data_IF_660624683472
#
_entry.id   IF_660624683472
#
_cell.length_a   1.000
_cell.length_b   1.000
_cell.length_c   1.000
_cell.angle_alpha   90.00
_cell.angle_beta   90.00
_cell.angle_gamma   90.00
#
_symmetry.space_group_name_H-M   'P 1'
#
loop_
_entity.id
_entity.type
_entity.pdbx_description
1 polymer ?
#
# COMPACT_ATOMS: atom_id res chain seq x y z
N UNK A 1 -14.42 -1.20 59.27
CA UNK A 1 -15.34 -0.79 58.82
C UNK A 1 -15.35 -1.44 57.33
N UNK A 2 -15.98 -2.57 56.88
CA UNK A 2 -16.73 -3.47 57.38
C UNK A 2 -16.43 -4.84 56.29
N UNK A 3 -16.08 -6.21 57.27
CA UNK A 3 -15.58 -7.33 56.29
C UNK A 3 -16.90 -7.91 55.68
N UNK A 4 -16.60 -8.65 55.10
CA UNK A 4 -17.49 -10.17 54.89
C UNK A 4 -16.54 -11.37 53.99
N UNK A 5 -16.13 -12.30 54.31
CA UNK A 5 -15.87 -13.68 54.77
C UNK A 5 -17.28 -14.28 54.13
N UNK A 6 -17.08 -14.87 53.19
CA UNK A 6 -17.66 -16.97 53.66
C UNK A 6 -16.94 -17.97 52.61
N UNK A 7 -16.46 -18.81 53.09
CA UNK A 7 -16.72 -19.93 53.36
C UNK A 7 -16.99 -20.89 51.91
N UNK A 8 -16.05 -21.69 51.69
CA UNK A 8 -16.15 -22.92 50.79
C UNK A 8 -16.85 -24.10 51.84
N UNK A 9 -17.54 -24.86 51.25
CA UNK A 9 -18.11 -25.84 52.27
C UNK A 9 -17.94 -26.66 50.97
N UNK A 10 -17.66 -28.12 51.49
CA UNK A 10 -17.70 -29.37 50.51
C UNK A 10 -18.61 -30.16 51.11
N UNK A 11 -19.58 -30.23 50.12
CA UNK A 11 -19.96 -31.52 50.76
C UNK A 11 -21.01 -31.97 48.98
N UNK A 12 -20.52 -33.88 49.53
CA UNK A 12 -20.54 -34.62 48.02
C UNK A 12 -22.64 -34.58 47.64
N UNK A 13 -22.34 -35.05 46.21
CA UNK A 13 -23.31 -36.05 45.49
C UNK A 13 -23.37 -35.56 44.32
N UNK A 14 -22.85 -36.75 43.65
CA UNK A 14 -22.83 -36.99 41.94
C UNK A 14 -23.96 -36.91 41.27
N UNK A 15 -23.80 -35.45 40.88
CA UNK A 15 -24.76 -35.32 39.36
C UNK A 15 -23.71 -34.40 38.69
N UNK A 16 -24.07 -34.36 37.18
CA UNK A 16 -23.45 -33.40 36.34
C UNK A 16 -23.84 -32.14 36.99
N UNK A 17 -22.42 -31.20 36.81
CA UNK A 17 -23.03 -29.49 36.57
C UNK A 17 -23.36 -29.53 35.60
N UNK A 18 -24.80 -29.03 35.63
CA UNK A 18 -25.23 -28.45 34.94
C UNK A 18 -24.77 -26.41 34.87
N UNK A 19 -24.33 -26.45 34.04
CA UNK A 19 -24.41 -24.87 34.25
C UNK A 19 -25.48 -23.97 34.03
N UNK A 20 -26.26 -24.13 35.04
CA UNK A 20 -27.35 -23.09 35.04
C UNK A 20 -26.63 -21.48 35.31
N UNK A 21 -26.58 -21.28 33.96
CA UNK A 21 -26.01 -19.71 33.83
C UNK A 21 -26.77 -18.82 34.00
N UNK A 22 -26.97 -17.82 35.87
CA UNK A 22 -27.64 -17.21 35.97
C UNK A 22 -28.04 -15.28 35.35
N UNK A 23 -29.34 -15.53 35.01
CA UNK A 23 -29.71 -14.47 34.61
C UNK A 23 -28.98 -13.23 34.46
N UNK A 24 -28.05 -12.87 33.88
CA UNK A 24 -27.94 -11.73 34.28
C UNK A 24 -28.11 -10.76 32.83
N UNK A 25 -28.82 -9.67 32.33
CA UNK A 25 -29.06 -9.49 31.27
C UNK A 25 -28.00 -8.51 30.83
N UNK A 26 -26.97 -9.72 29.96
CA UNK A 26 -25.41 -9.04 29.23
C UNK A 26 -26.19 -9.53 27.31
N UNK A 27 -26.37 -8.75 26.67
CA UNK A 27 -26.32 -8.72 25.31
C UNK A 27 -25.11 -9.55 24.68
N UNK A 28 -25.72 -11.02 24.37
CA UNK A 28 -25.17 -11.73 23.70
C UNK A 28 -25.17 -11.36 22.55
N UNK A 29 -23.20 -10.55 21.87
CA UNK A 29 -23.31 -10.34 20.57
C UNK A 29 -22.65 -11.55 19.95
N UNK A 30 -22.97 -13.01 20.32
CA UNK A 30 -22.33 -13.55 19.87
C UNK A 30 -23.19 -13.77 18.39
N UNK A 31 -23.00 -13.59 17.68
CA UNK A 31 -23.03 -14.15 15.80
C UNK A 31 -23.54 -15.54 16.04
N UNK A 32 -25.12 -15.44 15.93
CA UNK A 32 -25.34 -16.77 16.22
C UNK A 32 -24.78 -17.70 14.95
N UNK A 33 -24.91 -18.91 15.31
CA UNK A 33 -24.15 -20.39 14.30
C UNK A 33 -24.44 -20.60 13.09
N UNK A 34 -25.79 -20.05 12.93
CA UNK A 34 -26.43 -19.79 11.57
C UNK A 34 -25.84 -18.43 10.54
N UNK A 35 -25.68 -17.35 11.31
CA UNK A 35 -25.21 -16.09 10.60
C UNK A 35 -23.64 -16.73 9.81
N UNK A 36 -22.93 -17.56 11.16
CA UNK A 36 -21.41 -17.85 10.55
C UNK A 36 -21.75 -19.01 9.68
N UNK A 37 -22.72 -19.88 9.55
CA UNK A 37 -22.72 -20.53 8.41
C UNK A 37 -23.11 -20.20 6.98
N UNK A 38 -24.05 -19.33 7.08
CA UNK A 38 -24.59 -18.57 6.10
C UNK A 38 -23.55 -17.79 5.45
N UNK A 39 -22.54 -16.93 5.78
CA UNK A 39 -21.33 -16.51 5.44
C UNK A 39 -20.30 -17.47 5.04
N UNK A 40 -19.99 -18.63 5.47
CA UNK A 40 -19.58 -19.43 4.64
C UNK A 40 -19.82 -20.20 3.69
N UNK A 41 -21.66 -20.25 3.39
CA UNK A 41 -21.66 -20.81 2.44
C UNK A 41 -22.70 -20.24 1.59
N UNK A 42 -22.25 -18.57 1.55
CA UNK A 42 -22.43 -17.51 0.66
C UNK A 42 -21.18 -17.86 0.11
N UNK A 43 -21.48 -17.86 -1.33
CA UNK A 43 -20.05 -17.68 -2.59
C UNK A 43 -19.90 -16.35 -3.13
N UNK A 44 -18.68 -15.95 -2.56
CA UNK A 44 -17.95 -14.74 -3.05
C UNK A 44 -18.41 -14.21 -4.33
N UNK A 45 -19.20 -13.08 -4.50
CA UNK A 45 -19.68 -13.03 -5.68
C UNK A 45 -17.96 -12.96 -6.86
N UNK A 46 -18.10 -13.40 -7.88
CA UNK A 46 -17.26 -13.18 -9.28
C UNK A 46 -17.40 -11.79 -9.41
N UNK A 47 -15.97 -11.49 -9.33
CA UNK A 47 -15.38 -10.15 -9.46
C UNK A 47 -15.28 -9.61 -11.05
N UNK A 48 -15.71 -8.62 -11.41
CA UNK A 48 -15.70 -8.07 -13.02
C UNK A 48 -14.41 -8.34 -13.48
N UNK A 49 -13.75 -7.90 -14.82
CA UNK A 49 -12.60 -7.49 -15.14
C UNK A 49 -12.19 -6.46 -15.08
N UNK A 50 -12.83 -5.41 -15.17
CA UNK A 50 -12.57 -4.36 -14.95
C UNK A 50 -12.28 -3.77 -13.37
N UNK A 51 -13.16 -4.59 -12.82
CA UNK A 51 -13.29 -4.17 -10.93
C UNK A 51 -11.72 -4.68 -10.51
N UNK A 52 -11.53 -6.08 -11.19
CA UNK A 52 -9.91 -6.48 -10.50
C UNK A 52 -9.08 -5.84 -11.72
N UNK A 53 -8.95 -5.13 -12.48
CA UNK A 53 -7.87 -3.82 -13.46
C UNK A 53 -7.92 -2.54 -12.83
N UNK A 54 -8.70 -2.07 -11.99
CA UNK A 54 -9.27 -1.17 -11.47
C UNK A 54 -8.81 -1.44 -9.74
N UNK A 55 -8.44 -2.32 -9.48
CA UNK A 55 -7.83 -2.82 -8.35
C UNK A 55 -6.35 -2.81 -8.22
N UNK A 56 -6.08 -3.45 -9.80
CA UNK A 56 -4.76 -3.35 -9.87
C UNK A 56 -3.67 -2.52 -9.79
N UNK A 57 -4.52 -1.42 -10.54
CA UNK A 57 -4.04 0.22 -10.72
C UNK A 57 -3.42 0.73 -9.73
N UNK A 58 -3.54 0.37 -8.12
CA UNK A 58 -2.71 0.65 -7.03
C UNK A 58 -1.49 0.15 -7.09
N UNK A 59 -0.82 -1.30 -7.81
CA UNK A 59 0.28 -1.91 -7.50
C UNK A 59 1.00 -1.02 -8.52
N UNK A 60 0.26 -0.54 -9.91
CA UNK A 60 1.11 0.11 -11.60
C UNK A 60 1.55 1.31 -10.54
N UNK A 61 0.55 1.73 -9.63
CA UNK A 61 0.98 3.65 -9.21
C UNK A 61 1.99 3.08 -8.38
N UNK A 62 2.23 2.21 -7.41
CA UNK A 62 3.13 2.20 -6.52
C UNK A 62 4.61 2.28 -7.00
N UNK A 63 4.43 0.91 -8.08
CA UNK A 63 5.19 0.68 -9.24
C UNK A 63 5.75 2.05 -9.85
N UNK A 64 4.89 2.83 -10.68
CA UNK A 64 5.15 3.68 -11.50
C UNK A 64 5.97 4.89 -10.58
N UNK A 65 5.38 5.37 -9.34
CA UNK A 65 6.11 6.18 -8.35
C UNK A 65 7.79 5.74 -8.15
N UNK A 66 7.71 4.18 -8.04
CA UNK A 66 9.07 3.99 -7.66
C UNK A 66 9.93 3.97 -9.37
N UNK A 67 9.66 3.74 -10.25
CA UNK A 67 10.06 3.69 -11.42
C UNK A 67 10.79 5.25 -11.44
N UNK A 68 9.57 6.66 -11.31
CA UNK A 68 9.67 7.82 -11.64
C UNK A 68 11.05 8.43 -10.51
N UNK A 69 11.17 7.74 -9.15
CA UNK A 69 11.94 8.05 -8.20
C UNK A 69 13.70 7.74 -8.57
N UNK A 70 13.84 6.65 -9.46
CA UNK A 70 14.52 6.06 -9.92
C UNK A 70 15.18 6.85 -11.27
N UNK A 71 14.35 6.97 -11.83
CA UNK A 71 14.71 7.26 -13.45
C UNK A 71 15.09 9.34 -12.94
N UNK A 72 14.33 9.49 -11.66
CA UNK A 72 14.64 11.12 -11.65
C UNK A 72 15.90 11.01 -10.67
N UNK A 73 16.65 10.81 -9.97
CA UNK A 73 17.63 9.86 -9.30
C UNK A 73 18.84 10.32 -10.14
N UNK A 74 18.54 9.39 -11.57
CA UNK A 74 20.08 8.92 -12.32
C UNK A 74 19.89 10.17 -13.24
N UNK A 75 18.62 10.89 -13.53
CA UNK A 75 18.94 12.16 -14.33
C UNK A 75 19.63 13.29 -13.42
N UNK A 76 19.31 13.16 -12.25
CA UNK A 76 20.11 14.28 -11.24
C UNK A 76 21.32 13.65 -11.48
N UNK A 77 21.99 12.48 -11.69
CA UNK A 77 23.69 12.22 -11.28
C UNK A 77 24.22 12.50 -13.01
N UNK A 78 23.13 12.35 -13.94
CA UNK A 78 23.80 12.60 -15.42
C UNK A 78 24.01 13.94 -15.33
N UNK A 79 22.93 15.11 -14.72
CA UNK A 79 23.04 16.73 -14.85
C UNK A 79 24.22 16.81 -13.91
N UNK A 80 24.52 16.26 -12.78
CA UNK A 80 25.84 16.68 -11.94
C UNK A 80 27.21 16.41 -12.58
N UNK A 81 27.13 15.06 -13.49
CA UNK A 81 28.24 15.13 -14.68
C UNK A 81 28.19 15.87 -15.38
N UNK A 82 27.17 16.02 -16.01
CA UNK A 82 27.29 17.25 -17.74
C UNK A 82 27.71 18.25 -17.10
N UNK A 83 28.22 18.97 -15.79
CA UNK A 83 28.03 20.11 -15.40
C UNK A 83 29.37 20.78 -15.99
N UNK A 84 30.61 20.06 -16.33
CA UNK A 84 31.48 19.98 -16.48
C UNK A 84 32.20 19.87 -17.86
N UNK A 85 31.37 20.10 -19.00
CA UNK A 85 31.35 19.65 -20.40
C UNK A 85 29.67 20.97 -20.98
N UNK A 86 30.08 21.65 -21.68
CA UNK A 86 29.29 22.85 -22.19
C UNK A 86 29.26 22.75 -23.38
N UNK A 87 27.84 21.66 -24.04
CA UNK A 87 27.44 22.05 -25.44
C UNK A 87 25.64 21.83 -24.94
N UNK A 88 25.00 22.36 -26.11
CA UNK A 88 23.60 22.56 -26.24
C UNK A 88 22.45 21.57 -26.11
N UNK A 89 22.85 20.14 -25.95
CA UNK A 89 22.77 19.25 -25.88
C UNK A 89 22.03 19.18 -24.52
N UNK A 90 22.16 19.77 -23.38
CA UNK A 90 21.96 20.07 -22.10
C UNK A 90 20.01 20.92 -21.85
N UNK A 91 20.32 21.58 -22.79
CA UNK A 91 18.89 22.50 -22.40
C UNK A 91 17.68 21.80 -22.97
N UNK A 92 17.80 21.01 -24.12
CA UNK A 92 15.98 20.60 -24.01
C UNK A 92 16.13 18.83 -23.36
N UNK A 93 17.52 18.38 -22.31
CA UNK A 93 17.31 17.69 -21.55
C UNK A 93 16.64 17.97 -19.80
N UNK A 94 16.93 19.22 -19.45
CA UNK A 94 16.37 19.57 -18.58
C UNK A 94 15.12 20.63 -18.54
N UNK A 95 14.80 20.80 -19.89
CA UNK A 95 12.93 21.21 -20.20
C UNK A 95 12.24 19.92 -19.89
N UNK A 96 12.80 18.70 -20.76
CA UNK A 96 11.75 17.56 -20.38
C UNK A 96 11.66 17.39 -18.97
N UNK A 97 13.01 17.34 -17.93
CA UNK A 97 12.97 16.81 -16.63
C UNK A 97 12.33 18.02 -15.87
N UNK A 98 12.38 19.11 -15.94
CA UNK A 98 11.69 19.90 -15.04
C UNK A 98 9.79 19.69 -15.62
N UNK A 99 9.42 19.45 -17.02
CA UNK A 99 8.40 19.52 -17.07
C UNK A 99 7.40 18.05 -16.34
N UNK A 100 8.07 17.20 -16.48
CA UNK A 100 7.90 15.92 -16.03
C UNK A 100 7.94 15.61 -14.37
N UNK A 101 9.13 16.88 -14.04
CA UNK A 101 9.31 17.25 -12.49
C UNK A 101 7.44 18.08 -11.87
N UNK A 102 7.22 18.83 -12.93
CA UNK A 102 6.49 19.81 -12.33
C UNK A 102 5.36 18.98 -12.45
N UNK A 103 4.89 17.58 -13.75
CA UNK A 103 3.17 17.10 -14.23
C UNK A 103 3.76 16.01 -12.88
N UNK A 104 4.35 15.60 -12.53
CA UNK A 104 4.54 14.65 -11.22
C UNK A 104 3.66 15.50 -9.91
N UNK A 105 4.74 16.84 -9.64
CA UNK A 105 4.11 17.43 -8.36
C UNK A 105 2.41 17.76 -8.87
N UNK A 106 2.22 18.22 -9.82
CA UNK A 106 0.80 18.53 -10.21
C UNK A 106 -0.14 17.23 -9.80
N UNK A 107 -0.32 16.22 -10.40
CA UNK A 107 -0.47 15.05 -10.19
C UNK A 107 -0.60 14.44 -8.65
N UNK A 108 0.42 14.84 -7.76
CA UNK A 108 0.32 14.12 -6.47
C UNK A 108 -0.38 15.30 -5.31
N UNK A 109 -0.51 16.72 -5.72
CA UNK A 109 -0.98 17.80 -5.10
C UNK A 109 -2.23 17.54 -5.46
N UNK A 110 -3.16 17.20 -6.92
CA UNK A 110 -4.26 17.02 -7.07
C UNK A 110 -4.81 15.97 -6.34
N UNK A 111 -3.93 14.59 -5.86
CA UNK A 111 -4.39 13.38 -5.00
C UNK A 111 -4.92 14.37 -3.91
N UNK A 112 -3.44 14.95 -3.16
CA UNK A 112 -3.48 15.20 -2.12
C UNK A 112 -5.16 16.21 -1.58
N UNK A 113 -5.67 17.34 -2.26
CA UNK A 113 -6.63 18.06 -2.55
C UNK A 113 -7.63 17.33 -2.95
N UNK A 114 -7.60 16.27 -3.65
CA UNK A 114 -8.87 15.57 -3.63
C UNK A 114 -8.96 14.99 -2.68
N UNK A 115 -8.15 13.86 -2.02
CA UNK A 115 -8.23 13.49 -0.61
C UNK A 115 -8.57 14.20 0.27
N UNK A 116 -7.89 15.32 0.40
CA UNK A 116 -8.36 17.02 1.59
C UNK A 116 -10.12 17.26 1.60
N UNK A 117 -10.94 17.32 0.72
CA UNK A 117 -12.50 17.17 0.13
C UNK A 117 -12.64 16.17 0.51
N UNK A 118 -12.54 15.19 0.21
CA UNK A 118 -13.37 13.61 0.61
C UNK A 118 -13.32 13.32 1.84
N UNK A 119 -12.56 13.72 2.69
CA UNK A 119 -12.90 13.73 4.35
C UNK A 119 -13.76 14.28 4.80
N UNK A 120 -14.44 13.87 5.83
CA UNK A 120 -15.99 14.29 6.29
C UNK A 120 -15.70 14.78 8.24
N UNK A 121 -14.10 14.67 7.98
CA UNK A 121 -13.71 15.25 9.49
C UNK A 121 -13.82 16.82 9.67
N UNK A 122 -14.14 17.25 10.92
CA UNK A 122 -14.38 18.94 11.12
C UNK A 122 -12.82 19.13 10.90
N UNK A 123 -13.16 20.77 10.78
CA UNK A 123 -11.99 21.59 10.43
C UNK A 123 -10.49 21.81 11.18
N UNK A 124 -11.02 22.14 12.62
CA UNK A 124 -10.33 21.79 13.62
C UNK A 124 -9.06 20.49 14.06
N UNK A 125 -9.85 19.52 14.10
CA UNK A 125 -9.05 18.01 13.85
C UNK A 125 -8.26 17.21 12.84
N UNK A 126 -8.48 18.04 11.50
CA UNK A 126 -7.75 17.70 10.96
C UNK A 126 -6.51 19.18 10.23
N UNK A 127 -6.65 20.25 11.33
CA UNK A 127 -5.39 20.94 11.18
C UNK A 127 -4.55 20.43 11.98
N UNK A 128 -4.99 20.16 13.77
CA UNK A 128 -4.20 18.89 14.21
C UNK A 128 -3.63 17.69 13.90
N UNK A 129 -4.24 17.12 13.15
CA UNK A 129 -3.41 15.71 12.09
C UNK A 129 -2.51 15.94 10.96
N UNK A 130 -2.94 16.98 10.38
CA UNK A 130 -2.13 17.86 9.35
C UNK A 130 -0.39 18.13 9.64
N UNK A 131 -0.73 19.42 10.81
CA UNK A 131 0.57 19.66 11.77
C UNK A 131 1.25 18.36 12.25
N UNK A 132 0.83 17.14 12.85
CA UNK A 132 1.36 15.84 13.70
C UNK A 132 2.18 15.27 12.22
N UNK A 133 1.18 15.07 11.16
CA UNK A 133 1.97 14.41 9.90
C UNK A 133 3.10 15.64 9.71
N UNK A 134 2.56 16.63 9.66
CA UNK A 134 4.25 17.82 8.88
C UNK A 134 5.54 17.45 9.78
N UNK A 135 4.59 17.47 11.29
CA UNK A 135 5.83 17.28 12.37
C UNK A 135 6.70 16.15 12.04
N UNK A 136 6.00 14.94 12.15
CA UNK A 136 6.62 13.52 11.85
C UNK A 136 7.72 13.98 10.24
N UNK A 137 6.90 14.16 9.42
CA UNK A 137 7.26 13.95 7.93
C UNK A 137 8.53 15.16 7.98
N UNK A 138 9.02 15.84 8.82
CA UNK A 138 9.95 16.91 9.08
C UNK A 138 11.08 16.03 9.92
N UNK A 139 10.86 15.63 10.74
CA UNK A 139 11.46 14.82 11.63
C UNK A 139 11.66 13.60 10.77
N UNK A 140 11.06 13.37 10.30
CA UNK A 140 11.55 11.91 9.32
C UNK A 140 12.73 12.85 7.72
N UNK A 141 12.27 13.47 7.57
CA UNK A 141 13.28 14.44 6.59
C UNK A 141 14.83 14.79 7.24
N UNK A 142 14.77 14.79 8.45
CA UNK A 142 16.14 14.91 9.24
C UNK A 142 16.81 13.90 9.53
N UNK A 143 16.04 12.91 10.20
CA UNK A 143 16.47 11.83 10.71
C UNK A 143 17.36 11.12 8.92
N UNK A 144 16.44 10.93 8.16
CA UNK A 144 16.87 10.34 6.70
C UNK A 144 18.08 11.56 6.06
N UNK A 145 18.12 12.36 6.64
CA UNK A 145 19.55 13.03 5.78
C UNK A 145 20.35 12.75 6.99
N UNK A 146 20.68 12.64 8.12
CA UNK A 146 21.28 12.44 9.17
C UNK A 146 22.13 11.20 8.51
N UNK A 147 21.11 9.98 8.06
CA UNK A 147 21.31 9.04 7.78
C UNK A 147 22.04 8.62 6.43
N UNK A 148 21.21 9.39 5.37
CA UNK A 148 22.03 9.77 3.94
C UNK A 148 23.42 10.28 4.12
N UNK A 149 23.87 10.96 4.78
CA UNK A 149 25.51 11.55 5.24
C UNK A 149 26.23 10.33 5.85
N UNK A 150 25.50 9.78 6.84
CA UNK A 150 26.61 8.53 7.33
C UNK A 150 26.58 7.29 6.06
N UNK A 151 25.80 7.09 5.14
CA UNK A 151 25.29 6.13 4.60
C UNK A 151 26.57 6.76 3.33
N UNK A 152 26.47 7.93 3.19
CA UNK A 152 27.25 8.18 1.95
C UNK A 152 29.31 7.87 2.63
N UNK A 153 29.26 8.25 3.71
CA UNK A 153 30.75 7.41 4.03
C UNK A 153 31.06 6.22 4.51
N UNK A 154 30.03 5.46 4.61
CA UNK A 154 29.91 4.05 4.73
C UNK A 154 29.65 3.39 3.20
N UNK A 155 28.94 4.38 1.84
CA UNK A 155 29.08 4.00 0.65
C UNK A 155 30.08 4.44 -0.41
N UNK A 156 31.02 5.17 0.49
CA UNK A 156 32.15 5.48 -0.69
C UNK A 156 32.76 4.14 -1.19
N UNK A 157 33.42 2.98 -0.30
CA UNK A 157 33.90 2.09 -0.18
C UNK A 157 33.21 1.11 -1.61
N UNK A 158 31.76 1.34 -1.67
CA UNK A 158 30.83 0.85 -2.68
C UNK A 158 31.03 0.99 -3.78
N UNK A 159 30.96 0.37 -4.73
CA UNK A 159 30.58 0.73 -6.01
C UNK A 159 29.21 1.49 -6.43
N UNK A 160 28.86 2.05 -7.28
CA UNK A 160 28.02 2.82 -7.75
C UNK A 160 26.55 2.01 -8.39
N UNK A 161 27.06 0.91 -9.00
CA UNK A 161 26.05 -0.34 -9.12
C UNK A 161 25.69 -1.42 -8.16
N UNK A 162 26.85 -1.43 -7.33
CA UNK A 162 25.98 -1.94 -6.19
C UNK A 162 24.48 -0.94 -5.22
N UNK A 163 25.17 0.22 -5.13
CA UNK A 163 24.31 0.86 -4.08
C UNK A 163 22.80 1.03 -5.31
N UNK A 164 23.11 1.08 -6.61
CA UNK A 164 21.50 1.02 -7.11
C UNK A 164 20.89 -0.17 -7.35
N UNK A 165 21.62 -0.92 -7.00
CA UNK A 165 20.86 -2.38 -7.46
C UNK A 165 20.15 -2.65 -5.90
N UNK A 166 20.99 -2.46 -4.49
CA UNK A 166 20.19 -2.55 -3.77
C UNK A 166 19.15 -0.90 -3.61
N UNK A 167 19.41 -0.05 -3.96
CA UNK A 167 18.32 0.28 -4.11
C UNK A 167 16.44 0.25 -5.12
N UNK A 168 17.20 -0.38 -6.19
CA UNK A 168 16.19 -1.36 -7.05
C UNK A 168 15.43 -1.91 -6.22
N UNK A 169 16.54 -2.89 -5.87
CA UNK A 169 15.75 -4.18 -4.54
C UNK A 169 15.23 -3.16 -3.78
N UNK A 170 15.24 -2.45 -2.84
CA UNK A 170 14.80 -1.71 -1.80
C UNK A 170 13.01 -1.46 -2.14
N UNK A 171 13.24 -0.53 -3.71
CA UNK A 171 12.37 -0.40 -4.09
C UNK A 171 11.19 -1.62 -4.54
N UNK A 172 11.88 -2.43 -5.33
CA UNK A 172 10.83 -3.45 -5.41
C UNK A 172 10.36 -4.03 -4.34
N UNK A 173 11.18 -4.20 -2.92
CA UNK A 173 10.28 -4.76 -1.70
C UNK A 173 9.35 -4.22 -1.08
N UNK A 174 9.49 -2.71 -1.67
CA UNK A 174 8.66 -1.44 -0.99
C UNK A 174 7.24 -1.74 -1.73
N UNK A 175 7.48 -1.57 -3.42
CA UNK A 175 5.99 -2.66 -4.30
C UNK A 175 5.98 -4.10 -3.15
N UNK A 176 6.44 -4.57 -3.34
CA UNK A 176 6.13 -6.34 -2.94
C UNK A 176 5.32 -6.24 -1.36
N UNK A 177 5.70 -5.39 -0.59
CA UNK A 177 5.42 -5.40 0.68
C UNK A 177 4.53 -4.33 0.96
N UNK A 178 3.71 -3.87 0.15
CA UNK A 178 3.04 -2.57 0.34
C UNK A 178 1.60 -3.42 0.52
N UNK A 179 0.76 -2.20 1.32
CA UNK A 179 -0.40 -3.27 1.81
C UNK A 179 -1.73 -2.46 0.85
N UNK A 180 -1.95 -3.48 -0.45
CA UNK A 180 -2.83 -2.75 -1.34
C UNK A 180 -4.36 -2.82 -0.56
N UNK A 181 -4.26 -3.59 0.50
CA UNK A 181 -5.78 -3.92 0.79
C UNK A 181 -6.52 -2.73 1.72
N UNK A 182 -5.03 -2.13 2.31
CA UNK A 182 -5.66 -0.56 2.77
C UNK A 182 -5.57 0.51 1.70
N UNK A 183 -4.18 0.19 0.58
CA UNK A 183 -4.89 1.41 -0.16
C UNK A 183 -5.95 1.47 -1.59
N UNK A 184 -6.69 0.29 -1.33
CA UNK A 184 -7.95 0.24 -1.86
C UNK A 184 -9.44 0.68 -0.98
N UNK A 185 -9.11 1.14 -0.07
CA UNK A 185 -10.21 1.67 1.20
C UNK A 185 -10.73 0.28 1.59
N UNK A 186 -10.16 -1.01 1.37
CA UNK A 186 -10.67 -1.83 2.02
C UNK A 186 -10.79 -2.06 3.67
N UNK A 187 -11.80 -2.30 4.31
CA UNK A 187 -11.53 -2.47 5.78
C UNK A 187 -11.45 -3.86 5.89
N UNK A 188 -10.87 -3.93 6.94
CA UNK A 188 -10.84 -5.85 6.86
C UNK A 188 -12.42 -6.21 7.19
N UNK A 189 -12.43 -6.88 6.70
CA UNK A 189 -13.83 -7.79 6.63
C UNK A 189 -13.99 -8.57 8.17
N UNK A 190 -14.59 -8.01 9.28
CA UNK A 190 -14.36 -8.69 10.57
C UNK A 190 -14.84 -7.60 11.66
N UNK A 191 -15.08 -6.16 11.43
CA UNK A 191 -15.23 -5.42 12.14
C UNK A 191 -17.03 -4.29 12.72
N UNK A 192 -17.72 -5.24 11.83
CA UNK A 192 -19.01 -4.78 12.20
C UNK A 192 -19.68 -4.79 13.92
N UNK A 193 -19.27 -5.54 14.81
CA UNK A 193 -18.97 -5.67 15.80
C UNK A 193 -18.03 -4.47 16.47
N UNK A 194 -17.58 -3.48 16.29
CA UNK A 194 -16.93 -2.67 17.75
C UNK A 194 -17.30 -1.04 17.08
N UNK A 195 -18.90 -0.63 16.88
CA UNK A 195 -18.87 0.55 17.08
C UNK A 195 -19.17 1.69 18.79
N UNK A 196 -18.43 0.71 19.40
CA UNK A 196 -18.59 1.65 20.85
C UNK A 196 -17.53 1.43 22.03
N UNK A 197 -16.37 0.78 21.53
CA UNK A 197 -15.00 0.80 22.81
C UNK A 197 -13.98 0.79 21.56
N UNK A 198 -13.34 2.37 21.86
CA UNK A 198 -12.14 2.64 21.14
C UNK A 198 -11.77 3.01 19.89
N UNK A 199 -11.64 4.22 19.90
CA UNK A 199 -11.28 4.42 18.11
C UNK A 199 -9.71 4.15 17.96
N UNK A 200 -9.30 2.27 17.33
CA UNK A 200 -8.56 1.53 16.41
C UNK A 200 -8.73 2.35 14.99
N UNK A 201 -7.39 3.05 14.71
CA UNK A 201 -7.00 3.22 13.41
C UNK A 201 -6.62 1.64 12.66
N UNK A 202 -7.47 1.52 11.68
CA UNK A 202 -6.98 0.61 10.50
C UNK A 202 -5.57 0.07 10.69
N UNK A 203 -5.81 -1.29 11.50
CA UNK A 203 -4.01 -1.77 11.55
C UNK A 203 -3.35 -1.44 10.83
N UNK A 204 -2.37 -1.06 9.65
CA UNK A 204 -1.58 -0.52 8.77
C UNK A 204 -0.35 -1.81 9.04
N UNK A 205 -0.61 -3.18 8.67
CA UNK A 205 -0.43 -4.29 9.11
C UNK A 205 1.31 -5.03 7.70
N UNK A 206 1.46 -4.40 6.73
CA UNK A 206 2.15 -4.37 5.44
C UNK A 206 3.17 -2.64 5.75
N UNK A 207 2.69 -1.95 5.87
CA UNK A 207 3.13 -0.76 5.46
C UNK A 207 4.28 0.09 5.83
N UNK A 208 4.62 -0.44 6.90
CA UNK A 208 5.56 0.14 7.87
C UNK A 208 7.08 -0.45 7.47
N UNK A 209 7.05 -1.32 7.02
CA UNK A 209 8.09 -2.39 6.47
C UNK A 209 8.50 -1.81 4.52
N UNK A 210 7.13 -1.71 4.00
CA UNK A 210 7.04 -1.10 2.68
C UNK A 210 7.56 0.41 2.48
N UNK A 211 7.36 1.19 3.84
CA UNK A 211 7.60 2.41 3.96
C UNK A 211 9.49 2.43 4.71
N UNK A 212 9.44 1.76 5.12
CA UNK A 212 11.04 1.42 5.40
C UNK A 212 11.58 1.36 4.82
N UNK A 213 11.30 0.18 3.77
CA UNK A 213 12.14 0.10 2.59
C UNK A 213 12.33 1.07 1.30
N UNK A 214 11.47 1.53 1.24
CA UNK A 214 11.76 2.92 0.27
C UNK A 214 12.70 3.98 0.38
N UNK A 215 11.75 4.31 1.75
CA UNK A 215 12.91 5.24 2.49
C UNK A 215 14.69 4.87 2.56
N UNK A 216 14.66 3.83 3.09
CA UNK A 216 15.94 2.87 2.82
C UNK A 216 16.49 3.10 1.39
N UNK A 217 15.84 2.87 0.59
CA UNK A 217 16.28 2.65 -0.62
C UNK A 217 16.29 4.32 -1.33
N UNK A 218 15.59 5.15 -0.75
CA UNK A 218 15.88 6.49 -1.01
C UNK A 218 17.44 7.27 -0.72
N UNK A 219 17.37 7.11 0.68
CA UNK A 219 18.81 7.57 1.44
C UNK A 219 20.03 6.86 0.75
N UNK A 220 19.78 6.13 0.31
CA UNK A 220 21.17 4.98 -0.84
C UNK A 220 21.35 5.66 -1.91
N UNK A 221 19.94 6.65 -2.58
CA UNK A 221 20.29 7.03 -3.74
C UNK A 221 20.77 8.15 -3.34
N UNK A 222 19.96 8.91 -2.64
CA UNK A 222 20.53 10.39 -1.93
C UNK A 222 21.87 10.23 -1.42
N UNK A 223 22.69 9.68 -0.80
CA UNK A 223 24.23 9.39 -0.04
C UNK A 223 25.16 9.43 -1.37
N UNK A 224 24.56 9.23 -2.74
CA UNK A 224 25.09 9.56 -4.59
C UNK A 224 25.06 10.60 -4.85
N UNK A 225 24.23 11.52 -4.93
CA UNK A 225 24.13 13.13 -5.35
C UNK A 225 24.87 14.09 -4.03
N UNK A 226 25.49 14.57 -4.99
CA UNK A 226 27.16 15.86 -3.98
C UNK A 226 25.55 17.11 -4.08
N UNK A 227 25.18 17.48 -4.91
CA UNK A 227 24.37 18.84 -4.20
C UNK A 227 23.68 18.25 -3.36
N UNK A 228 23.54 19.25 -2.15
CA UNK A 228 22.79 19.35 -1.14
C UNK A 228 21.65 19.67 -1.20
N UNK A 229 21.03 20.64 -2.53
CA UNK A 229 19.80 21.27 -2.84
C UNK A 229 19.36 20.21 -3.49
N UNK A 230 19.15 19.40 -4.46
CA UNK A 230 18.91 18.11 -5.37
C UNK A 230 18.37 16.73 -3.86
N UNK A 231 19.48 16.67 -3.13
CA UNK A 231 19.62 15.89 -1.97
C UNK A 231 17.79 16.34 -1.01
N UNK A 232 18.04 17.21 -0.94
CA UNK A 232 16.61 18.35 -0.32
C UNK A 232 15.51 17.77 -1.38
N UNK A 233 15.89 17.75 -2.48
CA UNK A 233 14.35 17.70 -3.03
C UNK A 233 13.96 16.48 -3.40
N UNK A 234 15.14 15.50 -3.13
CA UNK A 234 14.23 13.75 -3.63
C UNK A 234 13.89 13.28 -1.99
N UNK A 235 14.43 13.65 -1.18
CA UNK A 235 14.18 13.22 0.42
C UNK A 235 12.52 13.19 -0.02
N UNK A 236 12.34 14.89 0.13
CA UNK A 236 11.12 15.56 -0.29
C UNK A 236 10.13 15.05 -0.78
N UNK A 237 10.07 14.52 -2.05
CA UNK A 237 9.44 13.92 -2.83
C UNK A 237 9.65 12.70 -2.59
N UNK A 238 10.10 11.60 -1.87
CA UNK A 238 10.20 10.55 -1.58
C UNK A 238 9.32 10.50 -0.41
N UNK A 239 9.33 11.22 0.43
CA UNK A 239 8.27 11.71 1.70
C UNK A 239 6.99 11.98 1.06
N UNK A 240 6.56 12.61 -0.21
CA UNK A 240 5.48 12.41 -0.65
C UNK A 240 5.01 11.74 -1.30
N UNK A 241 5.51 10.95 -1.95
CA UNK A 241 5.71 10.00 -2.76
C UNK A 241 5.05 8.87 -2.03
N UNK A 242 5.59 8.14 -0.72
CA UNK A 242 5.98 6.88 0.31
C UNK A 242 4.99 7.27 1.35
N UNK A 243 5.17 8.45 2.15
CA UNK A 243 4.50 8.86 3.43
C UNK A 243 3.03 9.16 3.15
N UNK A 244 2.46 10.41 2.38
CA UNK A 244 1.35 11.12 2.00
C UNK A 244 0.70 10.37 1.01
N UNK A 245 1.21 9.71 -0.11
CA UNK A 245 0.16 9.25 -1.65
C UNK A 245 -0.34 8.04 -0.93
N UNK A 246 0.28 6.92 -0.13
CA UNK A 246 -0.87 5.61 0.35
C UNK A 246 -2.06 6.08 0.85
N UNK A 247 -1.68 7.32 2.06
CA UNK A 247 -2.88 7.50 3.17
C UNK A 247 -4.01 8.47 2.15
N UNK A 248 -3.52 9.55 1.32
CA UNK A 248 -4.05 9.88 0.38
C UNK A 248 -5.29 9.08 -0.74
N UNK A 249 -4.28 8.45 -1.34
CA UNK A 249 -4.81 7.72 -1.72
C UNK A 249 -6.12 6.61 -1.24
N UNK A 250 -5.69 6.18 -0.02
CA UNK A 250 -6.94 5.01 0.98
C UNK A 250 -8.10 6.00 1.10
N UNK A 251 -8.10 7.49 1.50
CA UNK A 251 -9.01 8.60 1.44
C UNK A 251 -9.74 8.35 0.40
N UNK A 252 -9.17 9.05 -1.02
CA UNK A 252 -9.58 9.10 -2.44
C UNK A 252 -10.88 7.30 -2.80
N UNK A 253 -9.87 6.29 -2.16
CA UNK A 253 -10.55 5.39 -2.41
C UNK A 253 -11.96 4.46 -1.42
N UNK A 254 -12.00 5.55 -0.77
CA UNK A 254 -13.07 5.06 0.14
C UNK A 254 -14.69 6.31 -0.54
N UNK A 255 -13.99 7.10 -0.90
CA UNK A 255 -14.91 8.20 -1.63
C UNK A 255 -15.55 7.90 -3.17
N UNK A 256 -14.53 7.49 -3.77
CA UNK A 256 -14.46 7.24 -5.39
C UNK A 256 -14.42 5.91 -5.32
N UNK A 257 -14.34 4.75 -4.96
CA UNK A 257 -14.67 3.72 -4.90
C UNK A 257 -14.17 3.13 -6.75
N UNK A 258 -12.31 2.23 -6.39
CA UNK A 258 -11.95 2.35 -7.87
C UNK A 258 -12.97 1.46 -9.51
N UNK A 259 -13.88 0.74 -8.65
CA UNK A 259 -14.62 0.03 -9.77
C UNK A 259 -15.72 0.85 -10.22
N UNK A 260 -15.71 1.84 -9.94
CA UNK A 260 -17.42 2.75 -10.60
C UNK A 260 -16.58 3.73 -10.85
N UNK A 261 -15.18 4.52 -10.35
CA UNK A 261 -14.97 5.64 -10.86
C UNK A 261 -13.81 5.61 -11.72
N UNK A 262 -13.33 6.48 -12.68
CA UNK A 262 -12.66 6.55 -13.52
C UNK A 262 -11.21 7.40 -12.90
N UNK A 263 -11.36 8.17 -11.93
CA UNK A 263 -10.42 8.76 -11.26
C UNK A 263 -9.09 7.98 -11.14
N UNK A 264 -9.18 6.77 -10.62
CA UNK A 264 -8.16 5.89 -10.52
C UNK A 264 -7.28 5.94 -11.81
N UNK A 265 -7.74 6.03 -12.78
CA UNK A 265 -6.98 5.58 -14.06
C UNK A 265 -6.80 6.83 -14.58
N UNK A 266 -7.43 8.07 -14.27
CA UNK A 266 -6.36 9.30 -14.42
C UNK A 266 -5.38 9.48 -14.17
N UNK A 267 -5.08 9.35 -12.51
CA UNK A 267 -3.88 9.76 -11.72
C UNK A 267 -3.06 8.70 -11.98
N UNK A 268 -3.70 7.41 -12.24
CA UNK A 268 -2.49 6.43 -13.11
C UNK A 268 -1.80 6.70 -14.42
N UNK A 269 -2.49 7.20 -15.32
CA UNK A 269 -2.00 7.62 -16.52
C UNK A 269 -1.44 9.09 -16.23
N UNK A 270 -1.63 9.92 -15.35
CA UNK A 270 -0.82 10.91 -15.54
C UNK A 270 0.49 10.98 -14.86
N UNK A 271 0.63 9.83 -13.83
CA UNK A 271 1.68 9.33 -13.03
C UNK A 271 2.72 8.71 -14.09
N UNK A 272 2.17 7.90 -14.43
CA UNK A 272 2.76 6.72 -15.86
C UNK A 272 3.29 7.46 -16.87
N UNK A 273 2.24 8.87 -17.30
CA UNK A 273 2.86 9.53 -18.67
C UNK A 273 4.11 10.51 -18.09
N UNK A 274 4.04 11.02 -16.61
CA UNK A 274 5.14 11.87 -16.33
C UNK A 274 6.33 10.60 -15.59
N UNK A 275 6.15 9.68 -15.32
CA UNK A 275 7.14 8.57 -15.68
C UNK A 275 8.49 8.15 -17.18
N UNK A 276 7.26 8.04 -17.85
CA UNK A 276 7.76 7.80 -19.24
C UNK A 276 8.69 8.90 -20.49
N UNK A 277 8.44 10.12 -19.41
CA UNK A 277 9.44 11.45 -20.05
C UNK A 277 10.79 10.94 -19.65
N UNK A 278 11.16 10.77 -18.77
CA UNK A 278 11.69 10.51 -18.05
C UNK A 278 12.76 9.49 -18.47
N UNK A 279 12.27 8.11 -19.12
CA UNK A 279 12.80 6.57 -18.94
C UNK A 279 13.86 6.63 -20.02
N UNK A 280 14.69 6.23 -20.18
CA UNK A 280 15.61 5.77 -21.70
C UNK A 280 14.87 4.56 -22.71
N UNK A 281 14.96 4.98 -22.98
CA UNK A 281 13.83 3.86 -24.63
C UNK A 281 13.99 2.37 -24.05
N UNK A 282 15.29 1.73 -23.40
CA UNK A 282 15.43 0.53 -23.10
C UNK A 282 14.17 0.23 -21.68
N UNK A 283 14.51 1.34 -20.68
CA UNK A 283 13.62 1.22 -19.51
C UNK A 283 12.08 1.76 -20.24
N UNK A 284 11.69 2.28 -20.71
CA UNK A 284 10.19 2.53 -21.34
C UNK A 284 9.71 1.61 -21.85
N UNK A 285 10.51 0.55 -22.36
CA UNK A 285 9.94 -0.92 -22.94
C UNK A 285 9.85 -2.03 -21.98
N UNK A 286 10.93 -2.14 -20.64
CA UNK A 286 10.49 -2.31 -19.81
C UNK A 286 9.24 -2.21 -18.50
N UNK A 287 9.29 -0.71 -18.47
CA UNK A 287 8.27 -0.43 -17.48
C UNK A 287 7.34 -0.53 -18.52
N UNK A 288 6.83 0.02 -19.53
CA UNK A 288 5.65 -0.64 -20.48
C UNK A 288 5.20 -1.64 -20.13
N UNK A 289 5.96 -2.92 -20.23
CA UNK A 289 5.83 -4.45 -19.75
C UNK A 289 5.59 -4.09 -18.72
N UNK A 290 5.88 -3.88 -17.72
CA UNK A 290 5.56 -3.90 -16.44
C UNK A 290 4.47 -3.50 -16.18
N UNK A 291 4.18 -2.10 -16.31
CA UNK A 291 2.97 -1.94 -16.51
C UNK A 291 1.40 -2.39 -17.08
N UNK A 292 1.98 -3.16 -18.47
CA UNK A 292 0.08 -3.98 -19.10
C UNK A 292 0.31 -5.44 -18.21
N UNK A 293 1.75 -5.96 -17.64
CA UNK A 293 1.74 -7.35 -16.94
C UNK A 293 0.97 -6.82 -15.41
N UNK A 294 1.37 -6.03 -15.16
CA UNK A 294 0.11 -5.36 -13.97
C UNK A 294 -1.23 -5.30 -14.19
N UNK A 295 -1.34 -4.11 -14.84
CA UNK A 295 -2.83 -3.55 -14.67
C UNK A 295 -3.77 -4.84 -15.92
N UNK A 296 -2.80 -5.51 -16.82
CA UNK A 296 -3.56 -6.68 -17.91
C UNK A 296 -3.59 -7.79 -17.56
N UNK A 297 -2.54 -8.40 -17.27
CA UNK A 297 -1.80 -9.85 -17.27
C UNK A 297 -2.72 -10.37 -15.92
N UNK A 298 -1.95 -9.73 -15.34
CA UNK A 298 -2.28 -10.46 -13.73
C UNK A 298 -3.94 -9.89 -13.15
N UNK A 299 -4.48 -9.17 -13.66
CA UNK A 299 -6.03 -9.19 -13.83
C UNK A 299 -6.65 -10.54 -14.47
N UNK A 300 -6.07 -10.40 -15.51
CA UNK A 300 -6.68 -11.56 -16.99
C UNK A 300 -6.11 -12.89 -16.31
N UNK A 301 -5.00 -13.39 -15.52
CA UNK A 301 -4.54 -14.02 -14.92
C UNK A 301 -5.56 -14.95 -13.98
N UNK A 302 -6.07 -13.87 -12.84
CA UNK A 302 -6.77 -13.95 -11.32
C UNK A 302 -8.27 -13.73 -12.53
N UNK A 303 -8.64 -13.55 -13.15
CA UNK A 303 -10.10 -13.65 -14.02
C UNK A 303 -10.37 -14.68 -14.34
N UNK A 304 -9.58 -15.77 -14.58
CA UNK A 304 -9.58 -17.06 -15.47
C UNK A 304 -8.97 -17.82 -14.10
N UNK A 305 -8.19 -17.78 -13.36
CA UNK A 305 -8.43 -18.73 -12.17
C UNK A 305 -9.73 -18.35 -11.55
N UNK A 306 -10.54 -17.34 -11.50
CA UNK A 306 -11.66 -17.61 -10.96
C UNK A 306 -13.02 -18.30 -11.63
N UNK A 307 -12.23 -18.49 -12.75
CA UNK A 307 -13.50 -19.89 -13.17
C UNK A 307 -12.97 -20.91 -12.76
N UNK A 308 -11.75 -21.52 -12.25
CA UNK A 308 -11.25 -22.92 -12.08
C UNK A 308 -11.28 -23.02 -10.49
N UNK A 309 -12.06 -22.06 -9.87
CA UNK A 309 -11.69 -21.84 -8.06
C UNK A 309 -12.84 -22.60 -7.86
N UNK A 310 -12.41 -23.79 -7.46
CA UNK A 310 -13.58 -25.19 -6.75
C UNK A 310 -13.61 -24.96 -5.54
N UNK A 311 -14.76 -24.49 -4.40
CA UNK A 311 -14.73 -23.99 -3.24
C UNK A 311 -15.09 -25.29 -2.22
N UNK A 312 -13.49 -25.30 -1.64
CA UNK A 312 -13.45 -26.08 -0.28
C UNK A 312 -14.33 -25.94 0.77
N UNK A 313 -15.72 -26.46 1.31
CA UNK A 313 -16.59 -26.14 1.87
C UNK A 313 -16.04 -26.35 3.19
N UNK A 314 -15.22 -26.03 4.08
CA UNK A 314 -14.89 -26.47 5.48
C UNK A 314 -14.88 -27.74 5.74
N UNK A 315 -14.89 -27.97 6.99
CA UNK A 315 -13.87 -29.46 7.65
C UNK A 315 -14.47 -30.69 7.22
N UNK A 316 -15.70 -31.01 6.12
CA UNK A 316 -16.51 -32.18 6.12
C UNK A 316 -17.04 -32.13 5.01
N UNK A 317 -15.92 -31.55 3.45
CA UNK A 317 -16.42 -31.83 2.38
C UNK A 317 -17.19 -33.32 2.08
N UNK A 318 -18.05 -33.62 2.43
CA UNK A 318 -18.41 -34.86 2.21
C UNK A 318 -18.45 -35.25 0.24
N UNK A 319 -17.36 -36.19 0.06
CA UNK A 319 -17.83 -36.41 -1.45
C UNK A 319 -19.63 -36.71 -2.11
N UNK A 320 -19.81 -35.24 -2.53
CA UNK A 320 -20.77 -35.32 -3.15
C UNK A 320 -21.02 -36.87 -4.53
N UNK A 321 -21.83 -37.33 -4.59
CA UNK A 321 -21.91 -38.90 -5.41
C UNK A 321 -21.58 -38.61 -6.91
N UNK A 322 -21.62 -37.07 -7.35
CA UNK A 322 -21.22 -37.18 -8.87
C UNK A 322 -19.54 -36.98 -8.84
N UNK A 323 -18.70 -37.16 -7.50
CA UNK A 323 -17.12 -36.71 -6.99
C UNK A 323 -16.67 -38.62 -7.54
N UNK A 324 -17.30 -39.12 -7.11
CA UNK A 324 -17.04 -40.91 -7.13
C UNK A 324 -17.57 -41.66 -8.38
N UNK A 325 -17.31 -40.54 -9.18
CA UNK A 325 -17.30 -41.60 -10.53
C UNK A 325 -15.68 -42.35 -10.86
N UNK A 326 -15.83 -43.04 -10.64
CA UNK A 326 -14.30 -43.89 -10.91
C UNK A 326 -14.62 -44.02 -12.52
N UNK A 327 -13.34 -43.32 -13.29
CA UNK A 327 -13.24 -43.77 -14.74
C UNK A 327 -13.09 -44.92 -15.10
N UNK A 328 -13.62 -46.06 -15.07
CA UNK A 328 -14.12 -47.24 -15.40
C UNK A 328 -14.04 -47.02 -17.07
N UNK A 329 -12.59 -46.70 -17.44
CA UNK A 329 -12.39 -47.04 -18.84
C UNK A 329 -11.66 -48.16 -18.34
N UNK A 330 -12.16 -49.51 -18.99
CA UNK A 330 -11.82 -50.60 -19.08
C UNK A 330 -11.86 -50.75 -20.55
#
# INVERSE_FOLDING_TARGET
>A
MRSQNSKCAKENNGKPCLWKSSAGDGINDSPSLDAVHRRFASRPQKKDFFSLCSTALVVAQEFALSCFLLARHRVALYFEQSRSTPENAFTISQTNLDQATVAMSAALMLVLFCSSRSNTIPRQKRREKAQQRLSDAILLGIVLRLLASVLRTLTASYSSDTVEALATTGMTLHVVACDYSYANGRRPHGEIIRPLISSQRPVFRGGTFSLNAALFATTLLVSRVESNSMAYFLISLAIVMFAFYPDARHAIANSYPPSRSGFPWLITAAISGSTLVLLNNHEKILFLVGMTSLVFVVPLWNYISQCNKVWFRGPWDIPTRSSMKLDNKL
#
